data_IF_155586602087
#
_entry.id   IF_155586602087
#
_cell.length_a   1.000
_cell.length_b   1.000
_cell.length_c   1.000
_cell.angle_alpha   90.00
_cell.angle_beta   90.00
_cell.angle_gamma   90.00
#
_symmetry.space_group_name_H-M   'P 1'
#
loop_
_entity.id
_entity.type
_entity.pdbx_description
1 polymer ?
#
# COMPACT_ATOMS: atom_id res chain seq x y z
N UNK A 1 19.04 24.88 18.38
CA UNK A 1 18.67 24.16 19.26
C UNK A 1 16.72 23.90 19.22
N UNK A 2 16.57 22.86 18.98
CA UNK A 2 15.24 22.83 18.46
C UNK A 2 14.46 22.42 20.39
N UNK A 3 14.01 23.23 20.99
CA UNK A 3 13.13 22.85 21.57
C UNK A 3 12.12 21.71 22.16
N UNK A 4 12.48 21.25 23.30
CA UNK A 4 12.62 19.58 23.47
C UNK A 4 11.47 19.48 24.35
N UNK A 5 10.69 20.67 24.54
CA UNK A 5 9.65 20.91 25.78
C UNK A 5 8.57 21.59 24.55
N UNK A 6 8.64 21.95 23.51
CA UNK A 6 7.65 22.57 22.63
C UNK A 6 6.22 21.04 21.81
N UNK A 7 5.59 21.00 22.95
CA UNK A 7 4.57 19.90 22.49
C UNK A 7 3.51 20.48 21.32
N UNK A 8 3.08 19.91 20.21
CA UNK A 8 2.19 20.61 19.48
C UNK A 8 1.03 19.32 18.57
N UNK A 9 0.18 19.55 18.80
CA UNK A 9 -1.05 18.80 18.45
C UNK A 9 -1.68 18.96 17.16
N UNK A 10 -1.12 17.86 16.11
CA UNK A 10 -1.56 17.95 14.75
C UNK A 10 -2.51 17.08 14.43
N UNK A 11 -3.43 17.48 13.21
CA UNK A 11 -4.48 16.53 13.23
C UNK A 11 -3.79 16.18 11.27
N UNK A 12 -4.28 14.56 12.11
CA UNK A 12 -3.82 13.84 10.37
C UNK A 12 -4.62 12.86 10.37
N UNK A 13 -4.05 12.52 9.38
CA UNK A 13 -5.32 11.01 8.68
C UNK A 13 -5.43 9.81 9.57
N UNK A 14 -6.37 9.10 9.55
CA UNK A 14 -6.26 7.65 10.70
C UNK A 14 -5.20 7.06 9.62
N UNK A 15 -4.55 6.18 10.55
CA UNK A 15 -3.63 4.97 10.35
C UNK A 15 -3.89 4.05 8.72
N UNK A 16 -5.22 3.38 9.41
CA UNK A 16 -5.98 2.75 8.79
C UNK A 16 -6.54 3.19 7.56
N UNK A 17 -7.16 4.43 7.14
CA UNK A 17 -7.11 5.66 6.16
C UNK A 17 -5.78 5.55 4.93
N UNK A 18 -4.64 5.74 6.07
CA UNK A 18 -3.67 5.79 4.99
C UNK A 18 -2.66 4.55 4.50
N UNK A 19 -3.54 3.72 5.07
CA UNK A 19 -3.23 2.23 5.03
C UNK A 19 -4.15 1.85 3.68
N UNK A 20 -4.94 1.93 3.76
CA UNK A 20 -6.29 1.33 2.58
C UNK A 20 -5.86 2.32 1.46
N UNK A 21 -5.21 3.67 1.46
CA UNK A 21 -5.08 4.39 0.47
C UNK A 21 -3.99 4.19 -0.31
N UNK A 22 -2.99 3.66 0.68
CA UNK A 22 -1.54 2.79 -0.45
C UNK A 22 -1.61 1.43 -0.81
N UNK A 23 -2.60 0.68 -0.28
CA UNK A 23 -3.14 -0.81 -0.35
C UNK A 23 -3.63 -0.19 -2.30
N UNK A 24 -4.64 0.31 -1.89
CA UNK A 24 -5.37 0.70 -3.47
C UNK A 24 -4.09 0.88 -4.28
N UNK A 25 -3.60 2.04 -3.74
CA UNK A 25 -2.78 2.89 -5.13
C UNK A 25 -1.53 1.56 -5.42
N UNK A 26 -1.36 0.15 -4.48
CA UNK A 26 -0.13 -0.81 -5.23
C UNK A 26 -1.22 -1.84 -6.13
N UNK A 27 -2.69 -1.94 -6.04
CA UNK A 27 -3.41 -2.57 -6.26
C UNK A 27 -3.83 -2.37 -8.06
N UNK A 28 -3.96 -0.67 -7.73
CA UNK A 28 -4.16 -0.16 -9.71
C UNK A 28 -3.07 -0.56 -9.50
N UNK A 29 -1.46 -0.19 -9.54
CA UNK A 29 -0.50 -0.27 -10.11
C UNK A 29 -0.07 -1.43 -10.87
N UNK A 30 -0.97 -2.97 -10.05
CA UNK A 30 -1.33 -3.96 -10.93
C UNK A 30 -1.42 -4.31 -12.06
N UNK A 31 -2.21 -3.46 -13.01
CA UNK A 31 -2.83 -3.11 -13.87
C UNK A 31 -1.87 -2.53 -14.37
N UNK A 32 -0.95 -2.18 -14.75
CA UNK A 32 0.27 -0.79 -15.45
C UNK A 32 0.40 -1.14 -16.55
N UNK A 33 -0.20 -0.82 -18.07
CA UNK A 33 0.29 -1.17 -19.25
C UNK A 33 1.67 -1.06 -19.60
N UNK A 34 2.26 -2.16 -20.27
CA UNK A 34 3.82 -2.11 -20.09
C UNK A 34 4.43 -0.80 -20.94
N UNK A 35 3.74 0.01 -22.17
CA UNK A 35 3.79 1.14 -22.39
C UNK A 35 3.88 2.33 -21.66
N UNK A 36 3.36 2.16 -20.27
CA UNK A 36 3.16 3.72 -19.49
C UNK A 36 4.12 3.69 -18.50
N UNK A 37 5.41 3.61 -18.21
CA UNK A 37 6.49 3.93 -17.07
C UNK A 37 5.54 4.02 -15.80
N UNK A 38 6.36 3.55 -14.60
CA UNK A 38 5.86 3.75 -13.60
C UNK A 38 7.06 5.23 -13.29
N UNK A 39 6.14 6.14 -12.15
CA UNK A 39 6.53 7.23 -11.49
C UNK A 39 7.55 6.55 -10.39
N UNK A 40 8.60 7.57 -10.26
CA UNK A 40 10.32 7.15 -9.52
C UNK A 40 9.23 7.36 -8.07
N UNK A 41 10.03 6.04 -7.06
CA UNK A 41 10.13 6.36 -5.75
C UNK A 41 8.60 5.64 -5.66
N UNK A 42 8.05 4.90 -6.47
CA UNK A 42 6.70 4.25 -5.77
C UNK A 42 6.87 3.15 -5.32
N UNK A 43 8.23 2.66 -4.95
CA UNK A 43 8.41 1.41 -3.77
C UNK A 43 8.41 2.10 -2.25
N UNK A 44 8.28 3.11 -2.00
CA UNK A 44 8.19 3.84 -0.77
C UNK A 44 6.58 3.40 -0.15
N UNK A 45 6.05 2.67 -1.12
CA UNK A 45 4.51 2.50 -0.82
C UNK A 45 4.54 1.30 -0.16
N UNK A 46 5.29 0.32 -0.56
CA UNK A 46 5.61 -1.34 -0.29
C UNK A 46 6.47 -0.78 0.99
N UNK A 47 7.28 -0.44 1.35
CA UNK A 47 7.63 0.28 2.85
C UNK A 47 7.49 0.36 3.65
N UNK A 48 6.02 1.80 3.38
CA UNK A 48 5.01 2.39 4.61
C UNK A 48 3.93 1.03 4.57
N UNK A 49 3.91 0.36 3.91
CA UNK A 49 2.62 -0.61 4.13
C UNK A 49 3.45 -1.69 4.75
N UNK A 50 4.56 -2.31 4.65
CA UNK A 50 5.18 -2.78 5.95
C UNK A 50 5.35 -2.62 7.24
N UNK A 51 5.51 -1.21 7.13
CA UNK A 51 5.46 -0.52 8.38
C UNK A 51 4.29 -0.23 9.17
N UNK A 52 3.32 -0.16 8.69
CA UNK A 52 2.08 0.04 8.80
C UNK A 52 1.44 -1.46 9.49
N UNK A 53 1.75 -2.76 8.84
CA UNK A 53 1.40 -4.04 8.79
C UNK A 53 2.27 -4.46 10.33
N UNK A 54 3.77 -3.75 10.29
CA UNK A 54 4.55 -4.32 11.58
C UNK A 54 3.89 -3.87 12.71
N UNK A 55 2.96 -2.85 12.76
CA UNK A 55 2.61 -1.58 13.75
C UNK A 55 0.71 -2.35 14.05
N UNK A 56 0.51 -3.08 13.46
CA UNK A 56 -0.61 -3.82 13.69
C UNK A 56 -1.68 -3.15 12.71
N UNK A 57 -1.72 -2.30 12.38
CA UNK A 57 -2.63 -1.41 11.33
C UNK A 57 -3.29 -2.34 10.69
N UNK A 58 -2.41 -3.15 9.87
CA UNK A 58 -3.43 -4.36 9.05
C UNK A 58 -4.69 -4.84 9.58
N UNK A 59 -4.23 -5.70 10.89
CA UNK A 59 -5.57 -5.92 11.75
C UNK A 59 -6.66 -4.58 11.89
N UNK A 60 -5.97 -3.74 12.17
CA UNK A 60 -7.54 -2.65 12.34
C UNK A 60 -8.15 -2.51 11.18
N UNK A 61 -7.48 -2.47 10.28
CA UNK A 61 -7.78 -2.28 8.85
C UNK A 61 -8.74 -3.10 8.46
N UNK A 62 -8.50 -4.49 8.72
CA UNK A 62 -9.29 -5.50 8.49
C UNK A 62 -10.90 -5.51 9.31
N UNK A 63 -10.49 -4.99 10.43
CA UNK A 63 -11.53 -5.33 11.36
C UNK A 63 -12.90 -3.77 10.93
N UNK A 64 -12.54 -3.56 9.99
CA UNK A 64 -13.13 -1.67 10.10
C UNK A 64 -13.13 -1.48 8.08
N UNK A 65 -13.91 -3.25 7.45
CA UNK A 65 -13.83 -3.19 5.82
C UNK A 65 -14.66 -2.04 5.54
N UNK A 66 -15.51 -1.57 6.14
CA UNK A 66 -16.49 -0.42 5.56
C UNK A 66 -15.51 0.53 5.42
N UNK A 67 -14.80 0.86 6.06
CA UNK A 67 -13.59 2.07 5.68
C UNK A 67 -12.92 1.20 4.13
N UNK A 68 -12.64 0.32 3.38
CA UNK A 68 -12.25 -0.14 2.89
C UNK A 68 -12.82 0.37 1.47
N UNK A 69 -13.94 0.21 1.29
CA UNK A 69 -15.33 0.11 0.58
C UNK A 69 -15.45 1.58 0.01
N UNK A 70 -15.31 2.35 1.37
CA UNK A 70 -15.49 3.89 1.07
C UNK A 70 -13.88 4.52 0.16
N UNK A 71 -13.08 3.78 0.82
CA UNK A 71 -11.67 4.15 0.22
C UNK A 71 -11.85 4.05 -1.43
N UNK A 72 -12.12 2.59 -1.43
CA UNK A 72 -12.08 2.44 -3.28
C UNK A 72 -13.26 3.09 -3.81
N UNK A 73 -14.69 3.00 -3.31
CA UNK A 73 -15.27 3.97 -3.98
C UNK A 73 -15.06 5.58 -4.49
N UNK A 74 -14.11 6.26 -3.14
CA UNK A 74 -13.55 7.80 -3.31
C UNK A 74 -12.22 7.06 -4.21
N UNK A 75 -11.51 6.59 -4.39
CA UNK A 75 -10.58 6.13 -5.72
C UNK A 75 -10.92 5.79 -6.60
N UNK A 76 -12.53 5.29 -7.03
CA UNK A 76 -12.78 4.95 -8.76
C UNK A 76 -13.45 6.63 -8.92
N UNK A 77 -14.11 7.65 -7.96
CA UNK A 77 -14.66 8.47 -8.51
C UNK A 77 -13.97 9.73 -8.66
N UNK A 78 -12.70 9.74 -8.13
CA UNK A 78 -11.98 11.04 -7.99
C UNK A 78 -10.41 10.78 -8.74
N UNK A 79 -10.01 9.70 -8.48
CA UNK A 79 -8.66 9.08 -8.85
C UNK A 79 -8.66 7.91 -10.05
N UNK A 80 -9.81 8.17 -10.91
CA UNK A 80 -9.80 6.89 -11.86
C UNK A 80 -8.92 6.72 -12.57
N UNK A 81 -8.09 5.77 -12.82
CA UNK A 81 -7.25 5.14 -13.76
C UNK A 81 -7.89 4.29 -14.92
N UNK A 82 -7.76 5.02 -16.16
CA UNK A 82 -8.40 4.71 -17.26
C UNK A 82 -8.22 2.59 -17.76
N UNK A 83 -7.12 2.36 -17.24
CA UNK A 83 -6.21 0.95 -17.40
C UNK A 83 -6.41 -0.02 -16.05
N UNK A 84 -7.43 0.59 -14.94
CA UNK A 84 -7.80 -0.22 -13.84
C UNK A 84 -9.04 -0.65 -13.99
N UNK A 85 -9.42 -1.50 -13.26
CA UNK A 85 -10.55 -2.69 -13.07
C UNK A 85 -11.10 -1.97 -11.71
N UNK A 86 -12.01 -1.21 -11.36
CA UNK A 86 -12.32 -1.06 -10.69
C UNK A 86 -13.57 -1.96 -9.42
N UNK A 87 -13.62 -3.19 -10.31
CA UNK A 87 -14.58 -3.90 -9.81
C UNK A 87 -13.95 -5.02 -9.20
N UNK A 88 -12.52 -4.74 -8.96
CA UNK A 88 -11.70 -5.93 -8.21
C UNK A 88 -11.34 -4.97 -6.54
N UNK A 89 -11.86 -3.82 -6.76
CA UNK A 89 -11.26 -3.53 -5.09
C UNK A 89 -11.70 -3.80 -4.51
N UNK A 90 -12.30 -5.45 -3.96
CA UNK A 90 -12.67 -6.20 -2.87
C UNK A 90 -12.22 -7.47 -2.90
N UNK A 91 -12.71 -8.37 -1.32
CA UNK A 91 -11.82 -9.18 -0.79
C UNK A 91 -11.96 -10.83 -2.33
N UNK A 92 -10.90 -11.13 -2.43
CA UNK A 92 -10.91 -12.15 -3.50
C UNK A 92 -10.54 -11.83 -4.74
N UNK A 93 -10.04 -10.66 -5.28
CA UNK A 93 -9.51 -10.26 -6.41
C UNK A 93 -8.89 -9.07 -5.95
N UNK A 94 -8.18 -8.93 -4.92
CA UNK A 94 -7.34 -7.20 -4.78
C UNK A 94 -5.95 -8.27 -4.70
N UNK A 95 -5.23 -7.85 -5.43
CA UNK A 95 -3.90 -7.96 -5.69
C UNK A 95 -2.98 -6.83 -5.15
N UNK A 96 -1.64 -6.82 -4.08
CA UNK A 96 -0.57 -6.01 -3.75
C UNK A 96 0.71 -6.40 -4.45
N UNK A 97 1.32 -8.33 -4.11
CA UNK A 97 2.29 -8.11 -4.79
C UNK A 97 2.49 -7.88 -6.30
N UNK A 98 3.01 -7.16 -6.61
CA UNK A 98 3.82 -7.00 -8.15
C UNK A 98 3.50 -8.71 -9.16
N UNK A 99 3.36 -8.51 -10.33
CA UNK A 99 3.29 -9.10 -10.97
C UNK A 99 4.96 -9.53 -11.48
N UNK A 100 5.20 -10.54 -11.44
CA UNK A 100 6.63 -11.17 -11.80
C UNK A 100 7.65 -10.54 -12.70
N UNK A 101 6.88 -10.24 -13.92
CA UNK A 101 7.73 -8.94 -14.73
C UNK A 101 8.13 -7.71 -14.33
N UNK A 102 6.88 -7.16 -13.19
CA UNK A 102 7.52 -6.41 -12.92
C UNK A 102 8.54 -5.66 -11.30
N UNK A 103 8.98 -6.87 -10.96
CA UNK A 103 9.40 -7.51 -10.18
C UNK A 103 10.98 -6.64 -9.72
N UNK A 104 11.39 -7.01 -10.52
CA UNK A 104 12.84 -6.11 -11.15
C UNK A 104 13.00 -5.10 -10.98
N UNK A 105 11.95 -3.82 -11.64
CA UNK A 105 11.63 -2.39 -11.75
C UNK A 105 10.87 -2.28 -10.23
N UNK A 106 9.96 -2.77 -9.45
CA UNK A 106 10.08 -2.21 -8.51
C UNK A 106 11.07 -2.33 -7.31
N UNK A 107 11.97 -3.41 -7.41
CA UNK A 107 13.16 -3.43 -7.09
C UNK A 107 14.29 -2.05 -6.89
N UNK A 108 14.39 -2.24 -7.83
CA UNK A 108 15.52 -1.22 -8.47
C UNK A 108 14.86 0.53 -7.97
N UNK A 109 13.69 0.50 -7.87
CA UNK A 109 13.41 1.93 -7.56
C UNK A 109 13.33 1.69 -5.80
N UNK A 110 13.06 0.38 -5.47
CA UNK A 110 13.23 0.22 -3.66
C UNK A 110 15.03 0.78 -3.72
N UNK A 111 15.84 0.00 -3.95
CA UNK A 111 17.08 0.29 -3.75
C UNK A 111 18.00 1.46 -4.19
N UNK A 112 17.07 2.41 -4.81
CA UNK A 112 17.09 3.61 -5.57
C UNK A 112 16.78 4.72 -4.07
N UNK A 113 16.04 4.35 -3.27
CA UNK A 113 15.71 4.75 -1.97
C UNK A 113 15.91 4.68 -0.58
N UNK A 114 16.71 3.31 -0.45
CA UNK A 114 17.20 2.53 0.18
C UNK A 114 18.55 3.70 0.53
N UNK A 115 17.83 4.01 2.01
CA UNK A 115 19.54 4.75 2.99
C UNK A 115 19.00 6.39 2.70
N UNK A 116 19.15 7.15 1.65
CA UNK A 116 18.98 8.46 1.48
C UNK A 116 17.16 8.94 2.19
N UNK A 117 16.27 7.77 1.98
CA UNK A 117 14.89 8.16 2.38
C UNK A 117 14.37 7.13 3.80
N UNK A 118 15.55 5.64 3.66
CA UNK A 118 14.64 4.68 5.18
C UNK A 118 15.68 5.04 5.93
N UNK A 119 15.18 5.14 7.18
CA UNK A 119 15.94 5.47 8.45
C UNK A 119 15.74 3.63 9.56
N UNK A 120 16.92 3.81 9.30
CA UNK A 120 17.08 2.36 10.45
C UNK A 120 17.45 1.27 10.01
N UNK A 121 17.32 0.32 10.59
CA UNK A 121 17.04 -1.12 9.96
C UNK A 121 15.95 -1.55 9.14
N UNK A 122 16.27 -1.65 7.63
CA UNK A 122 15.22 -1.50 6.42
C UNK A 122 15.47 -2.80 6.02
N UNK A 123 14.37 -3.52 5.93
CA UNK A 123 14.03 -5.01 5.25
C UNK A 123 14.78 -4.99 3.84
N UNK A 124 15.08 -6.30 3.06
CA UNK A 124 15.06 -6.45 2.02
C UNK A 124 13.73 -6.07 1.08
N UNK A 125 13.18 -5.70 -0.16
CA UNK A 125 12.28 -5.60 -1.00
C UNK A 125 11.95 -6.95 -0.87
N UNK A 126 12.11 -8.03 -1.36
CA UNK A 126 11.40 -9.51 -0.78
C UNK A 126 11.21 -9.54 0.46
N UNK A 127 11.54 -9.35 1.48
CA UNK A 127 11.32 -9.23 2.62
C UNK A 127 9.86 -8.58 3.15
N UNK A 128 9.67 -7.27 2.39
CA UNK A 128 8.42 -6.50 1.93
C UNK A 128 7.03 -7.09 1.38
N UNK A 129 8.02 -7.77 0.32
CA UNK A 129 6.66 -8.08 -0.61
C UNK A 129 6.34 -9.62 0.08
N UNK A 130 6.72 -9.82 0.49
CA UNK A 130 6.71 -11.32 1.78
C UNK A 130 5.12 -10.37 2.31
N UNK A 131 5.66 -10.09 3.21
CA UNK A 131 4.81 -9.70 4.76
C UNK A 131 3.71 -8.99 3.89
N UNK A 132 3.44 -8.06 2.63
CA UNK A 132 2.70 -7.36 1.61
C UNK A 132 1.77 -8.96 1.40
N UNK A 133 2.04 -9.96 0.73
CA UNK A 133 1.25 -10.95 0.14
C UNK A 133 0.63 -11.65 0.93
N UNK A 134 1.53 -11.80 2.59
CA UNK A 134 0.83 -12.21 3.21
C UNK A 134 -0.51 -11.92 3.54
N UNK A 135 -0.39 -10.68 3.88
CA UNK A 135 -1.69 -9.53 4.39
C UNK A 135 -3.24 -9.75 3.00
N UNK A 136 -2.26 -9.88 1.90
CA UNK A 136 -3.20 -9.52 0.60
C UNK A 136 -3.84 -11.20 0.52
N UNK A 137 -2.98 -12.42 0.93
CA UNK A 137 -3.70 -13.41 0.97
C UNK A 137 -5.00 -14.16 2.07
N UNK A 138 -4.30 -13.24 3.28
CA UNK A 138 -5.65 -12.89 4.28
C UNK A 138 -7.20 -12.16 3.83
N UNK A 139 -6.72 -10.82 3.38
CA UNK A 139 -7.76 -10.07 2.77
C UNK A 139 -8.56 -10.89 1.68
N UNK A 140 -7.89 -11.37 1.14
CA UNK A 140 -8.96 -12.40 0.04
C UNK A 140 -9.06 -13.71 0.42
N UNK A 141 -9.14 -13.80 1.71
CA UNK A 141 -9.42 -14.85 2.42
C UNK A 141 -11.20 -14.87 3.35
N UNK A 142 -10.88 -13.79 3.30
CA UNK A 142 -12.30 -12.97 4.15
C UNK A 142 -13.58 -13.69 3.57
N UNK A 143 -14.37 -14.36 3.95
CA UNK A 143 -15.96 -14.20 3.39
C UNK A 143 -16.52 -13.61 3.00
N UNK A 144 -17.32 -13.38 1.69
CA UNK A 144 -18.16 -13.04 0.92
C UNK A 144 -19.25 -12.74 1.96
N UNK A 145 -19.46 -11.53 2.75
CA UNK A 145 -20.89 -11.39 3.26
C UNK A 145 -21.51 -11.04 1.88
N UNK A 146 -22.67 -11.44 1.78
CA UNK A 146 -23.57 -11.53 0.16
C UNK A 146 -24.68 -10.30 0.72
#
# INVERSE_FOLDING_TARGET
MLDSSAVATVRVLAAELTFWGKACLLHEETFRPADKPRKLRMARHYYDLWCLLRRGVGEKALAELSLFTRVAEHREIFFRLAWVDYSTHKPGTFRLVPPAHHLPDWKSDYDAMRGPMFFGVTPSFEEIVAVVGDFESRFNQEPRTA
#
